data_IF_820976103266
#
_entry.id   IF_820976103266
#
_cell.length_a   1.000
_cell.length_b   1.000
_cell.length_c   1.000
_cell.angle_alpha   90.00
_cell.angle_beta   90.00
_cell.angle_gamma   90.00
#
_symmetry.space_group_name_H-M   'P 1'
#
loop_
_entity.id
_entity.type
_entity.pdbx_description
1 polymer ?
#
# COMPACT_ATOMS: atom_id res chain seq x y z
N UNK A 1 -65.94 8.32 7.05
CA UNK A 1 -64.53 8.21 8.17
C UNK A 1 -64.29 6.42 8.24
N UNK A 2 -65.38 5.86 8.44
CA UNK A 2 -65.48 4.17 8.38
C UNK A 2 -64.58 3.16 7.13
N UNK A 3 -64.89 4.06 6.14
CA UNK A 3 -64.51 3.06 4.88
C UNK A 3 -63.02 3.76 4.77
N UNK A 4 -62.87 4.90 4.75
CA UNK A 4 -61.58 4.88 4.75
C UNK A 4 -60.25 4.15 5.35
N UNK A 5 -60.79 4.24 7.10
CA UNK A 5 -59.82 3.07 7.75
C UNK A 5 -59.73 2.12 6.93
N UNK A 6 -60.95 1.53 6.88
CA UNK A 6 -60.81 -0.13 6.76
C UNK A 6 -60.03 0.02 5.19
N UNK A 7 -59.83 0.95 4.32
CA UNK A 7 -59.46 0.83 3.19
C UNK A 7 -57.78 0.86 3.41
N UNK A 8 -57.07 2.01 4.04
CA UNK A 8 -55.68 2.15 4.45
C UNK A 8 -55.62 0.90 5.20
N UNK A 9 -56.20 0.43 6.21
CA UNK A 9 -55.62 -0.65 6.95
C UNK A 9 -55.37 -1.94 6.14
N UNK A 10 -56.19 -1.99 4.81
CA UNK A 10 -56.14 -2.91 4.29
C UNK A 10 -54.80 -3.06 3.44
N UNK A 11 -54.60 -2.16 2.71
CA UNK A 11 -53.38 -0.99 2.07
C UNK A 11 -52.09 -1.57 2.89
N UNK A 12 -52.04 -1.07 4.26
CA UNK A 12 -51.29 -1.10 4.86
C UNK A 12 -50.82 -2.92 5.18
N UNK A 13 -51.57 -3.73 5.55
CA UNK A 13 -51.62 -4.98 5.47
C UNK A 13 -50.88 -5.79 4.29
N UNK A 14 -51.49 -4.93 2.86
CA UNK A 14 -50.60 -5.53 1.76
C UNK A 14 -49.29 -5.51 1.72
N UNK A 15 -49.32 -4.09 1.88
CA UNK A 15 -47.69 -3.24 1.89
C UNK A 15 -47.22 -4.04 2.69
N UNK A 16 -47.22 -4.25 3.65
CA UNK A 16 -46.62 -5.20 5.09
C UNK A 16 -46.24 -6.87 4.75
N UNK A 17 -47.64 -7.44 3.79
CA UNK A 17 -47.55 -8.61 3.27
C UNK A 17 -46.57 -8.64 2.55
N UNK A 18 -46.39 -7.39 1.45
CA UNK A 18 -45.72 -7.99 0.28
C UNK A 18 -43.94 -7.84 0.80
N UNK A 19 -43.64 -6.61 1.71
CA UNK A 19 -42.08 -6.34 2.28
C UNK A 19 -42.07 -7.75 2.79
N UNK A 20 -42.65 -8.62 3.43
CA UNK A 20 -42.36 -9.82 4.08
C UNK A 20 -42.03 -11.03 2.99
N UNK A 21 -43.25 -10.98 2.52
CA UNK A 21 -43.52 -12.30 1.02
C UNK A 21 -42.56 -12.25 0.31
N UNK A 22 -42.33 -11.20 -0.17
CA UNK A 22 -41.58 -10.66 -1.75
C UNK A 22 -39.96 -11.20 -1.35
N UNK A 23 -39.61 -10.60 -0.29
CA UNK A 23 -38.35 -10.77 0.02
C UNK A 23 -38.00 -12.60 0.42
N UNK A 24 -38.67 -13.26 1.13
CA UNK A 24 -39.20 -15.24 1.51
C UNK A 24 -39.01 -15.73 0.37
N UNK A 25 -39.42 -14.97 -0.79
CA UNK A 25 -40.20 -15.96 -1.79
C UNK A 25 -38.83 -15.87 -2.74
N UNK A 26 -38.50 -14.78 -2.68
CA UNK A 26 -36.52 -14.77 -3.64
C UNK A 26 -35.69 -14.85 -2.53
N UNK A 27 -35.53 -15.11 -1.56
CA UNK A 27 -35.23 -16.03 -1.02
C UNK A 27 -34.70 -17.66 -0.75
N UNK A 28 -35.90 -18.14 -0.70
CA UNK A 28 -36.58 -19.08 -1.23
C UNK A 28 -35.97 -19.86 -2.52
N UNK A 29 -36.57 -18.73 -3.74
CA UNK A 29 -36.20 -19.08 -5.36
C UNK A 29 -34.79 -19.02 -5.05
N UNK A 30 -33.92 -18.03 -4.51
CA UNK A 30 -32.34 -17.97 -4.77
C UNK A 30 -31.56 -19.57 -4.03
N UNK A 31 -32.87 -19.86 -3.04
CA UNK A 31 -31.75 -20.78 -1.89
C UNK A 31 -32.29 -22.58 -3.33
N UNK A 32 -32.58 -22.44 -4.07
CA UNK A 32 -32.70 -23.91 -5.40
C UNK A 32 -31.57 -23.62 -5.98
N UNK A 33 -30.95 -25.56 -5.78
CA UNK A 33 -29.76 -25.74 -6.32
C UNK A 33 -29.30 -25.03 -7.65
N UNK A 34 -31.23 -25.24 -8.68
CA UNK A 34 -30.55 -25.22 -9.98
C UNK A 34 -30.58 -23.73 -10.12
N UNK A 35 -31.56 -22.95 -9.55
CA UNK A 35 -31.03 -21.34 -10.14
C UNK A 35 -29.49 -21.05 -9.17
N UNK A 36 -29.20 -21.30 -7.95
CA UNK A 36 -27.89 -21.14 -8.03
C UNK A 36 -26.44 -21.42 -8.85
N UNK A 37 -27.07 -22.85 -9.73
CA UNK A 37 -25.90 -23.42 -10.51
C UNK A 37 -25.77 -22.09 -11.85
N UNK A 38 -27.08 -21.84 -12.36
CA UNK A 38 -27.69 -21.26 -13.44
C UNK A 38 -26.89 -19.86 -13.30
N UNK A 39 -27.07 -19.30 -11.48
CA UNK A 39 -26.40 -17.61 -11.72
C UNK A 39 -24.89 -17.90 -11.86
N UNK A 40 -24.41 -19.40 -11.15
CA UNK A 40 -23.18 -19.71 -10.94
C UNK A 40 -22.11 -19.58 -12.33
N UNK A 41 -22.58 -20.26 -13.35
CA UNK A 41 -22.28 -20.33 -14.72
C UNK A 41 -22.49 -19.22 -15.42
N UNK A 42 -23.04 -18.75 -15.24
CA UNK A 42 -23.53 -17.16 -15.71
C UNK A 42 -22.38 -15.87 -14.92
N UNK A 43 -22.52 -16.43 -13.97
CA UNK A 43 -21.39 -15.52 -13.31
C UNK A 43 -20.13 -15.65 -13.84
N UNK A 44 -19.66 -17.19 -13.86
CA UNK A 44 -18.22 -17.35 -14.02
C UNK A 44 -17.92 -16.88 -15.82
N UNK A 45 -19.26 -17.08 -16.78
CA UNK A 45 -18.91 -16.28 -17.95
C UNK A 45 -19.03 -15.04 -18.18
N UNK A 46 -19.54 -14.61 -17.80
CA UNK A 46 -19.59 -12.39 -17.50
C UNK A 46 -18.04 -12.34 -16.97
N UNK A 47 -17.86 -13.24 -15.79
CA UNK A 47 -16.44 -12.66 -15.41
C UNK A 47 -15.24 -12.63 -15.96
N UNK A 48 -15.30 -14.16 -16.32
CA UNK A 48 -14.15 -14.47 -17.72
C UNK A 48 -14.20 -13.60 -18.85
N UNK A 49 -15.50 -13.66 -19.57
CA UNK A 49 -15.04 -12.46 -20.82
C UNK A 49 -15.23 -11.24 -20.13
N UNK A 50 -15.19 -10.77 -18.83
CA UNK A 50 -14.91 -9.16 -18.68
C UNK A 50 -13.02 -9.12 -18.00
N UNK A 51 -12.55 -10.20 -17.30
CA UNK A 51 -11.58 -10.06 -16.66
C UNK A 51 -10.58 -10.85 -17.74
N UNK A 52 -11.11 -11.44 -19.21
CA UNK A 52 -9.79 -12.20 -19.88
C UNK A 52 -9.07 -12.96 -19.57
N UNK A 53 -9.48 -13.80 -18.42
CA UNK A 53 -8.97 -15.03 -17.69
C UNK A 53 -9.98 -15.95 -17.33
N UNK A 54 -9.95 -16.97 -17.42
CA UNK A 54 -10.74 -18.29 -16.59
C UNK A 54 -10.87 -18.16 -15.27
N UNK A 55 -12.53 -17.65 -15.07
CA UNK A 55 -12.91 -17.81 -13.85
C UNK A 55 -13.62 -19.08 -13.49
N UNK A 56 -13.51 -19.17 -12.25
CA UNK A 56 -14.67 -21.07 -11.56
C UNK A 56 -15.29 -20.52 -10.37
N UNK A 57 -16.07 -20.60 -9.72
CA UNK A 57 -16.60 -20.14 -8.79
C UNK A 57 -17.53 -21.33 -8.31
N UNK A 58 -17.16 -21.68 -6.83
CA UNK A 58 -18.02 -22.81 -5.99
C UNK A 58 -19.27 -22.49 -5.95
N UNK A 59 -19.39 -21.22 -5.53
CA UNK A 59 -20.87 -20.94 -4.68
C UNK A 59 -21.03 -19.47 -5.04
N UNK A 60 -22.74 -18.95 -5.59
CA UNK A 60 -22.95 -17.78 -5.62
C UNK A 60 -23.90 -17.45 -4.56
N UNK A 61 -24.15 -16.87 -3.41
CA UNK A 61 -25.23 -16.75 -2.63
C UNK A 61 -25.43 -15.08 -2.70
N UNK A 62 -26.69 -14.98 -2.73
CA UNK A 62 -27.71 -13.61 -3.06
C UNK A 62 -28.50 -13.34 -1.57
N UNK A 63 -27.68 -12.45 -0.41
CA UNK A 63 -28.83 -12.24 0.60
C UNK A 63 -29.90 -11.25 0.38
N UNK A 64 -31.03 -11.66 0.62
CA UNK A 64 -31.87 -10.36 0.41
C UNK A 64 -31.92 -9.30 1.23
N UNK A 65 -32.03 -8.37 0.04
CA UNK A 65 -32.04 -6.84 0.17
C UNK A 65 -30.23 -6.00 -0.13
N UNK A 66 -29.19 -7.18 -0.30
CA UNK A 66 -28.14 -5.76 -0.29
C UNK A 66 -26.70 -6.71 -0.27
N UNK A 67 -26.87 -8.22 -0.13
CA UNK A 67 -25.81 -8.76 -0.35
C UNK A 67 -25.32 -9.64 -1.34
N UNK A 68 -24.36 -9.87 -2.30
CA UNK A 68 -23.90 -10.93 -3.31
C UNK A 68 -22.31 -11.17 -1.95
N UNK A 69 -22.05 -12.79 -2.21
CA UNK A 69 -21.43 -13.31 -1.88
C UNK A 69 -20.66 -14.33 -2.33
N UNK A 70 -19.86 -14.07 -3.04
CA UNK A 70 -18.65 -15.45 -3.92
C UNK A 70 -17.91 -15.67 -3.41
N UNK A 71 -18.40 -16.97 -2.93
CA UNK A 71 -16.87 -18.19 -2.42
C UNK A 71 -16.12 -18.78 -3.40
N UNK A 72 -14.96 -19.44 -3.06
CA UNK A 72 -13.50 -19.92 -3.55
C UNK A 72 -13.61 -19.33 -4.84
N UNK A 73 -13.45 -18.40 -5.49
CA UNK A 73 -13.24 -17.71 -6.73
C UNK A 73 -12.22 -17.65 -6.83
N UNK A 74 -11.56 -18.71 -8.35
CA UNK A 74 -10.20 -18.78 -8.54
C UNK A 74 -10.29 -18.50 -10.23
N UNK A 75 -8.97 -17.56 -10.59
CA UNK A 75 -8.34 -17.00 -11.59
C UNK A 75 -7.58 -18.19 -12.38
N UNK A 76 -7.55 -18.55 -13.35
CA UNK A 76 -6.74 -19.29 -13.96
C UNK A 76 -5.61 -18.44 -15.21
N UNK A 77 -4.66 -18.53 -15.21
CA UNK A 77 -3.86 -17.90 -16.23
C UNK A 77 -3.51 -19.23 -17.30
N UNK A 78 -3.10 -18.72 -18.53
CA UNK A 78 -2.84 -19.45 -19.77
C UNK A 78 -2.02 -20.34 -19.31
N UNK A 79 -1.21 -20.66 -18.47
CA UNK A 79 -0.39 -22.16 -18.60
C UNK A 79 -1.40 -22.87 -17.32
N UNK A 80 -2.55 -22.51 -17.05
CA UNK A 80 -3.64 -23.47 -16.16
C UNK A 80 -3.11 -23.62 -14.63
N UNK A 81 -2.43 -22.80 -14.33
CA UNK A 81 -1.85 -22.27 -13.05
C UNK A 81 -3.01 -21.37 -12.20
N UNK A 82 -3.42 -21.27 -11.15
CA UNK A 82 -4.14 -20.62 -10.30
C UNK A 82 -3.30 -19.32 -10.07
N UNK A 83 -3.27 -18.26 -10.51
CA UNK A 83 -3.09 -17.09 -10.83
C UNK A 83 -3.28 -16.10 -9.48
N UNK A 84 -4.91 -16.60 -9.37
CA UNK A 84 -5.43 -15.22 -8.18
C UNK A 84 -6.63 -16.19 -7.38
N UNK A 85 -6.40 -16.49 -6.45
CA UNK A 85 -7.86 -17.45 -5.29
C UNK A 85 -8.08 -16.38 -4.00
N UNK A 86 -9.66 -16.57 -4.21
CA UNK A 86 -10.24 -15.76 -3.26
C UNK A 86 -11.50 -16.35 -2.39
N UNK A 87 -10.89 -16.94 -1.08
CA UNK A 87 -12.21 -17.99 -0.29
C UNK A 87 -13.46 -17.46 -0.11
N UNK A 88 -13.53 -15.54 -0.18
CA UNK A 88 -15.10 -15.03 0.14
C UNK A 88 -14.59 -13.70 -0.28
N UNK A 89 -15.44 -13.27 -1.37
CA UNK A 89 -15.45 -12.33 -2.30
C UNK A 89 -16.90 -11.50 -1.57
N UNK A 90 -17.56 -10.78 -0.70
CA UNK A 90 -18.63 -9.64 -0.60
C UNK A 90 -18.77 -8.93 -1.22
N UNK A 91 -19.69 -8.42 -1.79
CA UNK A 91 -20.32 -6.90 -2.04
C UNK A 91 -21.77 -6.48 -1.69
N UNK A 92 -21.21 -5.47 -0.72
CA UNK A 92 -23.02 -4.61 -0.62
C UNK A 92 -23.41 -4.04 -1.96
N UNK A 93 -24.80 -4.52 -2.02
CA UNK A 93 -25.66 -4.17 -3.63
C UNK A 93 -26.50 -2.75 -3.28
N UNK A 94 -26.85 -1.84 -3.47
CA UNK A 94 -27.75 -0.81 -3.94
C UNK A 94 -29.06 -1.83 -4.38
N UNK A 95 -29.52 -2.65 -3.96
CA UNK A 95 -31.01 -3.11 -4.95
C UNK A 95 -31.97 -2.25 -5.35
N UNK A 96 -32.42 -1.53 -4.90
CA UNK A 96 -33.58 -0.42 -4.99
C UNK A 96 -32.73 0.50 -5.63
N UNK A 97 -31.21 0.89 -6.38
CA UNK A 97 -30.57 1.80 -7.16
C UNK A 97 -30.64 0.86 -8.33
N UNK A 98 -30.74 -0.42 -8.30
CA UNK A 98 -30.36 -1.28 -9.70
C UNK A 98 -31.81 -1.58 -9.96
N UNK A 99 -32.65 -1.34 -9.22
CA UNK A 99 -34.13 -1.35 -9.65
C UNK A 99 -34.69 -0.78 -10.42
N UNK A 100 -34.71 1.04 -9.69
CA UNK A 100 -35.63 2.33 -10.12
C UNK A 100 -34.36 3.20 -11.03
N UNK A 101 -33.14 2.49 -10.89
CA UNK A 101 -32.33 3.95 -11.68
C UNK A 101 -31.27 2.91 -12.69
N UNK A 102 -31.60 1.39 -12.75
CA UNK A 102 -30.76 0.77 -13.44
C UNK A 102 -29.29 0.96 -13.47
N UNK A 103 -28.86 1.27 -12.31
CA UNK A 103 -27.63 1.54 -12.43
C UNK A 103 -26.74 0.52 -10.45
N UNK A 104 -25.92 0.01 -10.95
CA UNK A 104 -25.05 -1.41 -9.63
C UNK A 104 -24.37 -0.27 -9.48
N UNK A 105 -24.35 -0.03 -7.92
CA UNK A 105 -24.24 0.52 -7.00
C UNK A 105 -23.43 -0.27 -5.93
N UNK A 106 -22.33 -0.39 -5.51
CA UNK A 106 -21.59 -1.05 -4.49
C UNK A 106 -21.15 -0.29 -3.64
N UNK A 107 -21.75 -0.88 -2.22
CA UNK A 107 -21.55 0.09 -1.53
C UNK A 107 -20.06 -0.29 -0.45
N UNK A 108 -20.16 -1.84 -0.66
CA UNK A 108 -18.92 -2.19 0.53
C UNK A 108 -18.75 -3.51 -0.09
N UNK A 109 -17.36 -3.49 -0.18
CA UNK A 109 -16.68 -4.90 -0.82
C UNK A 109 -15.91 -5.67 0.02
N UNK A 110 -15.43 -6.68 0.61
CA UNK A 110 -15.10 -7.76 1.17
C UNK A 110 -14.38 -8.91 0.31
N UNK A 111 -13.05 -8.91 0.78
CA UNK A 111 -12.56 -9.91 0.33
C UNK A 111 -11.42 -10.46 1.44
N UNK A 112 -11.75 -11.49 1.05
CA UNK A 112 -10.85 -12.66 2.68
C UNK A 112 -10.47 -13.88 1.87
N UNK A 113 -9.36 -14.25 2.42
CA UNK A 113 -8.76 -15.33 1.84
C UNK A 113 -8.10 -14.43 0.16
N UNK A 114 -7.38 -13.51 -0.16
CA UNK A 114 -7.04 -13.58 -0.94
C UNK A 114 -5.76 -14.15 -1.13
N UNK A 115 -5.40 -15.05 -2.18
CA UNK A 115 -3.99 -15.42 -2.64
C UNK A 115 -3.38 -15.10 -3.62
N UNK A 116 -2.88 -13.73 -4.21
CA UNK A 116 -2.52 -13.38 -5.33
C UNK A 116 -1.09 -13.58 -5.96
N UNK A 117 -0.93 -14.36 -6.92
CA UNK A 117 0.15 -15.21 -7.35
C UNK A 117 0.91 -14.66 -8.63
N UNK A 118 1.50 -13.36 -8.35
CA UNK A 118 1.98 -12.89 -9.62
C UNK A 118 3.55 -12.99 -9.93
N UNK A 119 3.79 -13.89 -11.19
CA UNK A 119 4.34 -14.37 -11.77
C UNK A 119 5.13 -13.62 -12.97
N UNK A 120 6.26 -13.44 -13.67
CA UNK A 120 7.04 -13.56 -14.67
C UNK A 120 8.09 -13.78 -15.08
N UNK A 121 8.71 -14.25 -16.27
CA UNK A 121 9.96 -14.92 -16.68
C UNK A 121 10.93 -14.09 -16.83
N UNK A 122 10.66 -12.67 -16.91
CA UNK A 122 11.78 -11.94 -16.88
C UNK A 122 11.09 -10.62 -16.53
N UNK A 123 11.68 -9.74 -16.17
CA UNK A 123 11.69 -8.34 -15.93
C UNK A 123 11.17 -7.49 -17.22
N UNK A 124 11.39 -7.85 -18.20
CA UNK A 124 10.35 -7.31 -19.31
C UNK A 124 9.28 -8.35 -20.15
N UNK A 125 9.49 -9.22 -19.56
CA UNK A 125 8.22 -10.37 -19.38
C UNK A 125 6.83 -9.89 -19.21
N UNK A 126 5.40 -10.12 -19.57
CA UNK A 126 4.56 -9.84 -19.57
C UNK A 126 4.45 -10.58 -17.75
N UNK A 127 2.85 -10.26 -17.40
CA UNK A 127 2.44 -10.64 -15.79
C UNK A 127 1.32 -12.10 -16.70
N UNK A 128 1.61 -12.87 -15.66
CA UNK A 128 0.92 -13.88 -15.50
C UNK A 128 -0.67 -13.25 -15.61
N UNK A 129 -0.91 -12.59 -14.80
CA UNK A 129 -2.20 -11.69 -14.96
C UNK A 129 -2.36 -11.18 -16.20
N UNK A 130 -1.82 -10.45 -17.48
CA UNK A 130 -1.82 -9.44 -18.08
C UNK A 130 -2.69 -9.47 -18.70
N UNK A 131 -3.60 -10.81 -19.02
CA UNK A 131 -4.60 -10.54 -20.02
C UNK A 131 -5.70 -9.34 -19.07
N UNK A 132 -6.05 -9.91 -17.71
CA UNK A 132 -6.91 -8.87 -17.04
C UNK A 132 -6.38 -7.72 -17.05
N UNK A 133 -5.12 -7.22 -17.09
CA UNK A 133 -4.59 -5.87 -16.68
C UNK A 133 -5.61 -5.27 -17.66
N UNK A 134 -5.17 -5.99 -19.05
CA UNK A 134 -5.45 -5.70 -20.19
C UNK A 134 -6.69 -5.30 -20.85
N UNK A 135 -7.69 -6.39 -20.40
CA UNK A 135 -9.02 -6.37 -20.23
C UNK A 135 -9.83 -5.42 -19.34
N UNK A 136 -9.26 -4.77 -18.28
CA UNK A 136 -9.14 -3.75 -17.39
C UNK A 136 -9.12 -2.05 -17.71
N UNK A 137 -8.18 -2.24 -18.71
CA UNK A 137 -7.73 -1.16 -19.10
C UNK A 137 -8.40 -0.29 -19.80
N UNK A 138 -8.59 1.03 -20.01
CA UNK A 138 -9.37 1.87 -20.77
C UNK A 138 -9.04 1.83 -22.00
N UNK A 139 -10.47 0.93 -23.05
CA UNK A 139 -9.85 0.50 -24.55
C UNK A 139 -10.44 1.68 -24.94
N UNK A 140 -10.65 3.05 -24.74
CA UNK A 140 -10.88 4.50 -25.51
C UNK A 140 -11.21 5.51 -24.40
N UNK A 141 -9.74 6.62 -24.66
CA UNK A 141 -10.35 7.73 -23.63
C UNK A 141 -11.66 8.99 -24.08
N UNK A 142 -12.18 8.65 -25.03
CA UNK A 142 -13.28 9.15 -25.10
C UNK A 142 -14.54 9.01 -24.90
N UNK A 143 -14.70 7.51 -24.96
CA UNK A 143 -16.22 7.24 -24.62
C UNK A 143 -16.39 7.05 -22.63
N UNK A 144 -17.70 7.52 -22.59
CA UNK A 144 -18.05 7.50 -21.38
C UNK A 144 -18.42 6.14 -20.68
N UNK A 145 -17.35 5.75 -19.77
CA UNK A 145 -17.90 4.21 -19.56
C UNK A 145 -19.17 3.93 -19.88
N UNK A 146 -19.33 2.74 -20.31
CA UNK A 146 -20.75 2.18 -20.47
C UNK A 146 -21.84 2.05 -18.71
N UNK A 147 -22.61 2.74 -18.36
CA UNK A 147 -23.43 2.81 -18.18
C UNK A 147 -23.36 2.24 -16.32
N UNK A 148 -22.19 2.08 -16.23
CA UNK A 148 -21.84 0.79 -14.67
C UNK A 148 -21.00 2.39 -13.83
N UNK A 149 -22.33 2.68 -13.10
CA UNK A 149 -21.30 3.24 -11.84
C UNK A 149 -21.26 2.60 -11.09
N UNK A 150 -19.75 2.00 -10.58
CA UNK A 150 -19.24 1.33 -9.84
C UNK A 150 -18.70 2.11 -8.72
N UNK A 151 -19.58 2.69 -7.73
CA UNK A 151 -19.05 3.03 -6.87
C UNK A 151 -18.91 2.46 -5.57
N UNK A 152 -17.75 1.93 -4.95
CA UNK A 152 -17.32 1.16 -4.08
C UNK A 152 -16.74 2.31 -2.52
N UNK A 153 -17.71 2.48 -1.83
CA UNK A 153 -17.56 3.08 -0.66
C UNK A 153 -16.26 2.76 0.32
N UNK A 154 -16.42 1.46 0.31
CA UNK A 154 -15.57 1.03 1.37
C UNK A 154 -15.35 -0.74 0.87
N UNK A 155 -13.15 -0.74 1.02
CA UNK A 155 -13.10 -2.00 0.50
C UNK A 155 -12.35 -2.45 2.31
N UNK A 156 -12.31 -3.63 2.57
CA UNK A 156 -12.02 -4.19 3.17
C UNK A 156 -11.37 -5.84 2.63
N UNK A 157 -9.75 -5.59 3.04
CA UNK A 157 -9.26 -7.19 3.00
C UNK A 157 -8.57 -7.52 4.17
N UNK A 158 -9.02 -8.65 4.03
CA UNK A 158 -9.00 -9.73 5.35
C UNK A 158 -8.08 -11.12 5.41
N UNK A 159 -6.95 -11.59 5.76
CA UNK A 159 -6.27 -12.84 5.59
C UNK A 159 -5.83 -12.73 4.31
N UNK A 160 -5.27 -12.23 3.65
CA UNK A 160 -4.98 -12.46 2.39
C UNK A 160 -3.29 -12.31 2.41
N UNK A 161 -2.92 -13.06 1.55
CA UNK A 161 -1.21 -12.70 0.78
C UNK A 161 -1.08 -12.58 -0.83
N UNK A 162 0.06 -12.32 -1.28
CA UNK A 162 0.13 -11.72 -1.94
C UNK A 162 1.89 -12.51 -2.23
N UNK A 163 2.15 -12.71 -3.53
CA UNK A 163 3.63 -12.96 -4.19
C UNK A 163 3.51 -12.44 -5.29
N UNK A 164 4.92 -11.97 -5.56
CA UNK A 164 5.53 -11.76 -6.73
C UNK A 164 6.83 -12.28 -7.01
N UNK A 165 6.97 -12.85 -8.46
CA UNK A 165 8.38 -13.13 -8.43
C UNK A 165 8.79 -13.40 -10.04
N UNK A 166 10.19 -13.15 -10.27
CA UNK A 166 10.90 -12.65 -11.65
C UNK A 166 11.99 -14.01 -11.61
N UNK A 167 11.82 -14.61 -13.00
CA UNK A 167 12.84 -15.52 -13.55
C UNK A 167 11.67 -16.75 -12.66
N UNK A 168 13.75 -17.86 -12.40
CA UNK A 168 13.07 -18.63 -11.96
C UNK A 168 14.53 -18.95 -10.78
N UNK A 169 14.90 -17.71 -9.78
CA UNK A 169 16.00 -17.39 -9.27
C UNK A 169 14.83 -18.08 -7.74
N UNK A 170 16.16 -18.46 -6.64
CA UNK A 170 15.54 -18.63 -5.26
C UNK A 170 15.45 -17.44 -4.44
N UNK A 171 14.43 -17.45 -3.77
CA UNK A 171 14.32 -16.44 -3.25
C UNK A 171 15.17 -16.19 -2.15
N UNK A 172 15.67 -14.95 -1.81
CA UNK A 172 16.63 -14.53 -0.59
C UNK A 172 15.72 -14.32 0.52
N UNK A 173 15.30 -14.88 1.46
CA UNK A 173 14.55 -14.79 2.44
C UNK A 173 15.73 -13.84 3.67
N UNK A 174 16.70 -13.79 3.54
CA UNK A 174 17.72 -13.12 4.84
C UNK A 174 17.60 -11.71 4.61
N UNK A 175 17.12 -11.00 3.10
CA UNK A 175 16.70 -9.47 3.06
C UNK A 175 15.42 -9.49 1.99
N UNK A 176 14.99 -8.18 2.21
CA UNK A 176 14.01 -7.87 1.13
C UNK A 176 14.40 -7.71 -0.19
N UNK A 177 13.82 -8.86 -1.40
CA UNK A 177 14.48 -9.14 -2.80
C UNK A 177 13.12 -8.51 -3.16
N UNK A 178 12.95 -7.49 -4.04
CA UNK A 178 12.25 -6.97 -5.01
C UNK A 178 11.92 -7.45 -6.53
N UNK A 179 12.47 -8.72 -6.41
CA UNK A 179 12.25 -9.71 -7.58
C UNK A 179 11.32 -10.93 -7.44
N UNK A 180 11.48 -11.17 -5.94
CA UNK A 180 10.91 -12.13 -4.83
C UNK A 180 9.98 -11.69 -3.53
N UNK A 181 9.18 -10.79 -3.63
CA UNK A 181 8.07 -10.43 -2.55
C UNK A 181 6.90 -11.31 -2.24
N UNK A 182 6.83 -11.68 -1.17
CA UNK A 182 5.90 -12.73 -0.57
C UNK A 182 5.50 -11.93 0.55
N UNK A 183 4.13 -11.35 0.96
CA UNK A 183 3.43 -10.84 1.63
C UNK A 183 2.40 -11.95 2.13
N UNK A 184 2.10 -11.84 3.58
CA UNK A 184 1.42 -12.92 4.46
C UNK A 184 0.57 -11.72 5.40
N UNK A 185 -0.54 -12.49 5.70
CA UNK A 185 -1.50 -11.61 6.86
C UNK A 185 -1.71 -10.75 6.50
N UNK A 186 -1.81 -9.34 4.86
CA UNK A 186 -1.86 -8.83 4.71
C UNK A 186 -3.85 -8.37 5.01
N UNK A 187 -3.75 -7.09 5.49
CA UNK A 187 -5.48 -6.80 6.02
C UNK A 187 -5.04 -5.19 5.47
N UNK A 188 -6.10 -4.91 5.05
CA UNK A 188 -6.34 -3.61 4.41
C UNK A 188 -7.45 -3.08 4.89
N UNK A 189 -8.11 -1.72 5.13
CA UNK A 189 -9.34 -0.70 5.28
C UNK A 189 -9.36 0.20 4.46
N UNK A 190 -9.60 0.26 3.37
CA UNK A 190 -10.12 2.01 2.34
C UNK A 190 -11.16 2.51 2.30
N UNK A 191 -11.38 3.30 2.39
CA UNK A 191 -12.64 4.30 2.22
C UNK A 191 -12.42 4.67 0.91
N UNK A 192 -13.19 4.91 -0.25
CA UNK A 192 -13.12 5.39 -1.70
C UNK A 192 -14.40 6.41 -1.62
N UNK A 193 -13.76 7.79 -1.32
CA UNK A 193 -15.42 8.72 -1.80
C UNK A 193 -15.02 9.35 -2.80
N UNK A 194 -16.47 9.52 -2.87
CA UNK A 194 -16.64 9.40 -4.57
C UNK A 194 -15.65 10.05 -5.57
N UNK A 195 -15.24 9.35 -6.60
CA UNK A 195 -14.47 10.08 -7.93
C UNK A 195 -15.93 11.15 -8.55
N UNK A 196 -14.94 12.25 -8.31
CA UNK A 196 -15.56 13.52 -9.18
C UNK A 196 -14.69 14.24 -10.06
N UNK A 197 -14.40 14.32 -11.02
CA UNK A 197 -13.83 15.35 -12.11
C UNK A 197 -12.36 15.16 -11.69
N UNK A 198 -11.80 13.61 -12.61
CA UNK A 198 -10.50 13.21 -12.15
C UNK A 198 -9.59 13.42 -10.71
N UNK A 199 -10.76 13.77 -9.82
CA UNK A 199 -10.35 14.13 -8.54
C UNK A 199 -10.07 12.48 -7.73
N UNK A 200 -9.18 11.75 -7.33
CA UNK A 200 -9.17 10.33 -6.62
C UNK A 200 -9.07 11.11 -5.30
N UNK A 201 -9.95 10.46 -4.28
CA UNK A 201 -9.27 10.34 -3.02
C UNK A 201 -9.50 9.20 -2.27
N UNK A 202 -8.47 8.74 -1.47
CA UNK A 202 -8.30 7.22 -1.09
C UNK A 202 -7.97 7.63 0.39
N UNK A 203 -8.70 7.18 0.80
CA UNK A 203 -8.84 7.28 2.90
C UNK A 203 -8.04 5.74 2.82
N UNK A 204 -6.99 5.36 3.73
CA UNK A 204 -6.58 4.40 3.74
C UNK A 204 -6.49 3.96 5.18
N UNK A 205 -7.28 3.62 5.93
CA UNK A 205 -7.42 3.76 7.28
C UNK A 205 -6.93 2.87 7.93
N UNK A 206 -6.19 1.43 7.51
CA UNK A 206 -5.45 0.67 8.21
C UNK A 206 -4.71 -0.05 6.80
N UNK A 207 -3.43 -0.49 6.72
CA UNK A 207 -2.73 -1.58 6.39
C UNK A 207 -2.11 -2.22 7.21
N UNK A 208 -1.69 -3.45 7.38
CA UNK A 208 -1.11 -4.16 8.12
C UNK A 208 -0.95 -5.52 7.39
N UNK A 209 0.57 -5.60 7.41
CA UNK A 209 0.99 -6.95 6.60
C UNK A 209 2.51 -7.71 6.93
N UNK A 210 2.77 -8.70 6.77
CA UNK A 210 4.55 -9.02 7.12
C UNK A 210 4.73 -9.98 5.69
N UNK A 211 6.14 -9.98 5.17
CA UNK A 211 7.02 -10.30 4.37
C UNK A 211 8.04 -11.00 4.55
N UNK A 212 8.33 -11.98 3.94
CA UNK A 212 9.33 -13.07 3.94
C UNK A 212 10.51 -12.81 4.42
N UNK A 213 10.93 -11.44 4.10
CA UNK A 213 12.61 -10.96 4.83
C UNK A 213 12.19 -10.46 5.88
N UNK A 214 11.14 -10.91 6.82
CA UNK A 214 11.08 -10.25 8.27
C UNK A 214 10.19 -8.79 8.13
N UNK A 215 10.35 -8.40 7.23
CA UNK A 215 9.81 -6.99 7.30
C UNK A 215 8.28 -7.46 8.19
N UNK A 216 7.80 -6.45 9.07
CA UNK A 216 6.79 -6.64 9.21
C UNK A 216 5.88 -5.20 9.46
N UNK A 217 4.50 -4.82 8.87
CA UNK A 217 4.32 -3.31 9.21
C UNK A 217 3.01 -3.86 10.16
N UNK A 218 2.64 -3.55 11.00
CA UNK A 218 1.41 -3.31 12.24
C UNK A 218 0.53 -2.32 11.72
N UNK A 219 0.77 -1.55 11.22
CA UNK A 219 -0.41 -0.25 10.72
C UNK A 219 0.56 0.74 9.59
N UNK A 220 -0.37 1.01 9.14
CA UNK A 220 -0.36 2.31 7.97
C UNK A 220 -1.26 2.85 7.54
N UNK A 221 -1.93 3.94 7.72
CA UNK A 221 -2.57 4.73 7.56
C UNK A 221 -2.60 6.61 7.07
N UNK A 222 -3.81 7.05 6.16
CA UNK A 222 -3.22 8.21 5.61
C UNK A 222 -4.55 8.66 4.61
N UNK A 223 -4.30 9.37 4.25
CA UNK A 223 -5.44 9.95 3.34
C UNK A 223 -4.13 10.46 1.75
N UNK A 224 -4.76 9.32 0.75
CA UNK A 224 -4.15 10.22 -0.55
C UNK A 224 -4.87 11.00 -1.68
N UNK A 225 -4.58 11.71 -1.92
CA UNK A 225 -5.62 12.96 -2.72
C UNK A 225 -4.98 12.47 -4.36
N UNK A 226 -5.46 12.45 -5.63
CA UNK A 226 -4.89 12.45 -6.77
C UNK A 226 -5.81 13.65 -7.40
N UNK A 227 -5.08 14.50 -8.02
CA UNK A 227 -6.08 15.89 -8.77
C UNK A 227 -5.49 15.65 -10.42
N UNK A 228 -5.96 16.56 -11.01
CA UNK A 228 -5.45 17.19 -12.54
C UNK A 228 -4.09 17.15 -12.77
N UNK A 229 -3.43 18.07 -11.13
CA UNK A 229 -1.96 18.68 -11.29
C UNK A 229 -1.60 18.52 -10.33
N UNK A 230 -1.99 17.88 -9.22
CA UNK A 230 -1.22 17.36 -7.92
C UNK A 230 -1.74 15.85 -7.67
N UNK A 231 -0.65 15.28 -6.96
CA UNK A 231 -0.80 13.62 -5.88
C UNK A 231 -0.23 14.53 -4.71
N UNK A 232 -1.00 14.16 -3.27
CA UNK A 232 -1.19 14.33 -2.11
C UNK A 232 -1.07 13.11 -1.06
N UNK A 233 0.11 12.90 -0.23
CA UNK A 233 -0.68 12.15 1.07
C UNK A 233 -0.68 12.98 2.00
N UNK A 234 -1.88 13.13 3.09
CA UNK A 234 -1.62 13.71 4.01
C UNK A 234 -2.33 12.90 5.13
N UNK A 235 -1.54 13.01 6.42
CA UNK A 235 -1.74 12.29 7.60
C UNK A 235 -1.06 11.48 7.43
N UNK A 236 -0.04 10.77 7.14
CA UNK A 236 0.72 9.67 6.96
C UNK A 236 1.41 9.33 7.93
N UNK A 237 1.03 7.96 8.61
CA UNK A 237 1.77 7.48 9.82
C UNK A 237 1.44 5.94 9.56
N UNK A 238 2.89 5.50 9.81
CA UNK A 238 3.81 4.00 9.84
C UNK A 238 4.15 3.92 10.90
N UNK A 239 3.17 2.38 11.38
CA UNK A 239 3.83 1.61 12.70
C UNK A 239 4.39 0.25 12.08
N UNK A 240 5.40 0.20 12.92
CA UNK A 240 6.64 -1.23 12.89
C UNK A 240 6.77 -1.51 14.21
N UNK A 241 7.02 -2.81 14.49
CA UNK A 241 7.35 -3.76 15.58
C UNK A 241 7.82 -2.38 16.49
N UNK A 242 8.73 -1.50 16.02
CA UNK A 242 9.44 -1.05 17.25
C UNK A 242 9.46 0.60 17.10
N UNK A 243 9.12 1.18 15.43
CA UNK A 243 9.10 2.17 15.11
C UNK A 243 7.56 2.61 14.61
N UNK A 244 8.08 4.02 14.71
CA UNK A 244 6.57 5.14 14.25
C UNK A 244 7.18 6.00 13.57
N UNK A 245 6.94 6.21 12.33
CA UNK A 245 6.60 7.28 11.37
C UNK A 245 5.76 7.82 11.18
N UNK A 246 5.41 9.57 11.51
CA UNK A 246 4.45 10.26 11.32
C UNK A 246 4.79 11.75 9.94
N UNK A 247 4.33 11.92 8.87
CA UNK A 247 4.66 12.97 8.41
C UNK A 247 3.69 13.80 8.13
N UNK A 248 4.39 14.67 7.78
CA UNK A 248 3.27 15.86 7.29
C UNK A 248 3.20 15.69 5.65
N UNK A 249 2.40 16.85 5.27
CA UNK A 249 1.75 16.77 3.80
C UNK A 249 2.96 16.36 2.59
N UNK A 250 2.94 15.30 2.45
CA UNK A 250 3.91 14.84 0.79
C UNK A 250 3.00 15.33 -0.25
N UNK A 251 4.04 16.14 -0.82
CA UNK A 251 2.96 16.45 -2.06
C UNK A 251 4.10 16.70 -3.00
N UNK A 252 2.99 16.25 -4.13
CA UNK A 252 4.03 15.95 -6.10
C UNK A 252 3.23 17.22 -6.55
N UNK A 253 3.84 17.41 -7.52
CA UNK A 253 3.07 18.12 -8.54
C UNK A 253 3.12 18.35 -10.13
N UNK A 254 2.57 18.16 -10.76
CA UNK A 254 2.65 18.17 -12.23
C UNK A 254 1.47 18.95 -13.28
N UNK A 255 1.69 19.11 -14.19
CA UNK A 255 0.84 19.81 -15.34
C UNK A 255 -0.42 19.65 -15.94
N UNK A 256 -0.03 18.13 -15.89
CA UNK A 256 -1.51 17.11 -15.85
C UNK A 256 -1.12 15.82 -15.68
N UNK A 257 -2.30 14.89 -15.65
CA UNK A 257 -2.44 13.67 -14.46
C UNK A 257 -2.26 12.76 -16.07
N UNK A 258 -2.05 13.00 -17.03
CA UNK A 258 -1.51 12.10 -18.56
C UNK A 258 -0.23 12.57 -18.70
N UNK A 259 0.24 13.73 -17.83
CA UNK A 259 1.56 13.94 -18.17
C UNK A 259 2.35 13.87 -17.08
N UNK A 260 2.54 13.33 -15.99
CA UNK A 260 2.67 13.05 -15.11
C UNK A 260 4.23 12.19 -15.31
N UNK A 261 4.15 11.21 -15.78
CA UNK A 261 5.51 10.67 -16.38
C UNK A 261 6.99 11.26 -17.09
N UNK A 262 6.22 12.46 -17.69
CA UNK A 262 7.03 13.43 -18.57
C UNK A 262 7.83 14.17 -17.69
N UNK A 263 8.94 13.97 -17.76
CA UNK A 263 9.66 14.47 -16.73
C UNK A 263 10.28 14.55 -15.67
N UNK A 264 9.61 13.27 -15.29
CA UNK A 264 9.57 13.06 -13.65
C UNK A 264 10.39 13.89 -12.89
N UNK A 265 11.66 13.65 -13.42
CA UNK A 265 13.02 14.42 -12.58
C UNK A 265 12.88 15.85 -12.01
N UNK A 266 12.11 16.55 -12.57
CA UNK A 266 12.02 17.70 -12.92
C UNK A 266 10.94 18.30 -11.90
N UNK A 267 9.86 16.92 -11.21
CA UNK A 267 8.95 17.60 -10.88
C UNK A 267 8.64 17.99 -9.31
N UNK A 268 8.06 19.23 -9.01
CA UNK A 268 8.18 19.75 -7.28
C UNK A 268 7.69 18.38 -6.35
N UNK A 269 8.58 18.18 -5.25
CA UNK A 269 8.32 17.07 -4.73
C UNK A 269 8.62 18.01 -2.86
N UNK A 270 7.27 17.64 -1.77
CA UNK A 270 8.04 17.91 -0.47
C UNK A 270 7.42 17.22 0.08
N UNK A 271 8.25 16.81 1.14
CA UNK A 271 8.02 15.63 2.53
C UNK A 271 8.48 16.37 3.48
N UNK A 272 8.13 15.91 4.76
CA UNK A 272 8.47 16.41 6.59
C UNK A 272 8.20 15.04 7.03
N UNK A 273 9.22 14.65 7.91
CA UNK A 273 8.55 13.90 9.00
C UNK A 273 8.71 14.37 10.55
N UNK A 274 7.92 13.87 11.17
CA UNK A 274 7.16 14.94 12.30
C UNK A 274 8.42 14.30 13.54
N UNK A 275 8.56 15.41 14.33
CA UNK A 275 9.23 15.70 15.44
C UNK A 275 9.17 14.18 16.36
N UNK A 276 7.94 13.63 16.43
CA UNK A 276 7.34 12.93 17.59
C UNK A 276 7.52 11.30 16.58
N UNK A 277 8.26 11.08 15.06
CA UNK A 277 9.15 10.01 14.98
C UNK A 277 10.09 9.86 15.51
N UNK A 278 10.01 7.98 15.51
CA UNK A 278 11.23 7.47 15.54
C UNK A 278 11.57 5.74 14.78
N UNK A 279 12.52 6.08 14.57
CA UNK A 279 12.84 4.48 14.02
C UNK A 279 13.78 3.49 14.73
N UNK A 280 13.05 2.40 15.36
CA UNK A 280 14.18 1.59 15.72
C UNK A 280 15.08 0.71 14.79
N UNK A 281 16.66 0.33 14.45
CA UNK A 281 16.98 0.08 13.74
C UNK A 281 17.32 -1.39 13.78
N UNK A 282 16.57 -2.27 14.53
CA UNK A 282 16.34 -3.63 14.15
C UNK A 282 15.24 -3.78 13.43
N UNK A 283 13.93 -2.69 13.15
CA UNK A 283 13.33 -3.22 12.29
C UNK A 283 13.82 -3.18 11.07
N UNK A 284 14.13 -2.23 10.34
CA UNK A 284 15.12 -2.12 9.03
C UNK A 284 16.13 -3.53 8.62
N UNK A 285 16.15 -4.34 9.40
CA UNK A 285 17.07 -5.73 9.40
C UNK A 285 16.49 -6.17 7.51
N UNK A 286 15.24 -6.23 7.62
CA UNK A 286 14.91 -6.71 6.13
C UNK A 286 15.61 -6.35 5.26
N UNK A 287 16.08 -4.59 5.36
CA UNK A 287 16.50 -3.65 4.19
C UNK A 287 18.70 -4.08 4.66
N UNK A 288 19.08 -4.02 5.62
CA UNK A 288 19.90 -3.50 6.46
C UNK A 288 20.47 -5.03 7.11
N UNK A 289 20.85 -6.37 6.74
CA UNK A 289 20.75 -7.34 8.17
C UNK A 289 21.42 -7.16 8.67
N UNK A 290 22.50 -6.13 8.73
CA UNK A 290 23.79 -5.83 9.70
C UNK A 290 22.93 -5.26 11.17
N UNK A 291 21.81 -4.34 10.92
CA UNK A 291 21.34 -3.22 11.98
C UNK A 291 19.94 -4.48 13.04
N UNK A 292 19.83 -5.87 12.26
CA UNK A 292 19.18 -6.38 13.02
C UNK A 292 19.42 -6.99 14.58
N UNK A 293 20.83 -7.10 14.98
CA UNK A 293 21.34 -6.10 16.63
C UNK A 293 20.97 -5.54 17.23
N UNK A 294 20.67 -4.35 16.27
CA UNK A 294 20.78 -2.88 17.04
C UNK A 294 19.36 -2.62 17.49
N UNK A 295 19.05 -2.75 18.63
CA UNK A 295 17.92 -2.52 19.41
C UNK A 295 17.55 -0.49 19.54
N UNK A 296 18.79 0.41 19.40
CA UNK A 296 19.21 1.63 19.03
C UNK A 296 17.67 2.58 18.18
N UNK A 297 17.11 3.35 19.02
CA UNK A 297 15.79 3.81 18.60
C UNK A 297 16.54 5.14 18.63
N UNK A 298 16.12 6.05 17.16
CA UNK A 298 16.55 7.19 16.87
C UNK A 298 15.36 8.04 16.77
N UNK A 299 15.28 9.50 16.96
CA UNK A 299 14.32 9.89 16.77
C UNK A 299 14.32 10.62 15.78
N UNK A 300 13.67 11.01 14.52
CA UNK A 300 13.81 11.50 13.47
C UNK A 300 12.92 13.08 12.92
N UNK A 301 13.76 14.04 12.99
CA UNK A 301 12.73 14.97 11.99
C UNK A 301 13.21 15.30 10.72
N UNK A 302 12.85 15.78 9.56
CA UNK A 302 13.11 15.96 8.21
C UNK A 302 12.06 16.82 7.88
N UNK A 303 12.73 17.85 7.31
CA UNK A 303 12.07 18.65 5.98
C UNK A 303 12.84 18.84 4.98
N UNK A 304 12.16 18.08 3.73
CA UNK A 304 12.79 17.98 2.85
C UNK A 304 11.78 18.57 1.54
N UNK A 305 12.28 19.40 0.36
CA UNK A 305 11.67 19.60 -0.71
C UNK A 305 12.54 19.78 -1.64
N UNK A 306 11.95 19.86 -3.03
CA UNK A 306 12.44 20.15 -4.06
C UNK A 306 12.37 19.46 -5.65
N UNK A 307 12.83 18.64 -6.14
CA UNK A 307 12.14 17.94 -7.19
C UNK A 307 12.46 16.60 -7.07
N UNK A 308 11.88 15.84 -7.79
CA UNK A 308 12.25 13.71 -7.49
C UNK A 308 13.67 14.15 -8.21
N UNK A 309 14.13 14.61 -9.01
CA UNK A 309 15.65 14.32 -9.46
C UNK A 309 16.55 14.74 -8.24
N UNK A 310 16.58 15.98 -7.17
CA UNK A 310 17.00 16.99 -6.42
C UNK A 310 16.27 17.39 -5.33
N UNK A 311 16.76 16.30 -4.32
CA UNK A 311 15.56 17.05 -3.37
C UNK A 311 16.91 17.39 -1.99
N UNK A 312 16.63 19.07 -1.32
CA UNK A 312 17.07 19.65 -0.53
C UNK A 312 16.51 19.69 0.42
N UNK A 313 17.13 18.79 1.52
CA UNK A 313 17.12 18.53 2.87
C UNK A 313 17.23 19.94 3.62
N UNK A 314 16.03 20.52 4.22
CA UNK A 314 16.50 21.96 5.08
C UNK A 314 16.70 21.64 6.90
N UNK A 315 16.16 20.77 6.71
CA UNK A 315 16.65 20.34 8.08
C UNK A 315 16.89 18.49 8.41
N UNK A 316 17.59 18.15 8.82
CA UNK A 316 17.99 16.56 9.42
C UNK A 316 18.39 16.39 10.99
N UNK A 317 17.77 15.71 11.70
CA UNK A 317 17.77 16.00 13.51
C UNK A 317 17.11 14.56 13.56
N UNK A 318 18.24 14.21 13.53
CA UNK A 318 18.46 12.29 14.31
C UNK A 318 18.95 12.20 15.77
N UNK A 319 18.31 11.94 16.52
CA UNK A 319 18.88 11.48 18.06
C UNK A 319 18.58 10.51 18.57
N UNK A 320 18.92 9.58 19.55
CA UNK A 320 18.69 8.39 20.22
C UNK A 320 18.09 8.75 21.53
N UNK A 321 17.17 7.93 22.07
CA UNK A 321 16.52 8.90 23.21
C UNK A 321 17.10 9.14 24.49
N UNK A 322 18.84 9.02 24.17
CA UNK A 322 19.29 9.37 25.61
C UNK A 322 20.17 10.71 25.48
N UNK A 323 19.50 11.01 23.77
CA UNK A 323 20.56 12.25 22.78
C UNK A 323 22.13 12.29 23.39
N UNK A 324 22.78 10.84 23.37
CA UNK A 324 24.31 10.94 23.66
C UNK A 324 24.88 10.26 21.70
N UNK A 325 23.66 9.98 21.14
CA UNK A 325 24.11 10.00 19.85
C UNK A 325 23.10 10.43 19.24
N UNK A 326 23.46 11.50 18.16
CA UNK A 326 22.83 12.84 17.54
C UNK A 326 23.57 13.10 16.00
N UNK A 327 23.10 12.86 14.95
CA UNK A 327 22.92 13.68 13.86
C UNK A 327 22.57 14.74 13.24
N UNK A 328 23.17 16.16 12.98
CA UNK A 328 22.28 17.24 12.43
C UNK A 328 22.60 17.76 11.20
N UNK A 329 22.08 18.48 10.22
CA UNK A 329 22.65 18.81 9.06
C UNK A 329 21.61 19.39 8.05
N UNK A 330 22.08 19.59 6.87
CA UNK A 330 21.02 19.82 5.85
C UNK A 330 22.32 19.26 4.86
N UNK A 331 20.96 19.22 3.52
CA UNK A 331 22.17 18.90 2.35
C UNK A 331 21.13 18.91 1.37
N UNK A 332 21.53 18.45 0.21
CA UNK A 332 21.22 17.68 -0.88
C UNK A 332 21.46 16.03 -1.52
N UNK A 333 20.27 15.55 -1.74
CA UNK A 333 20.46 14.25 -2.27
C UNK A 333 20.08 15.13 -4.10
N UNK A 334 20.79 14.22 -4.84
CA UNK A 334 20.48 14.01 -6.24
C UNK A 334 20.76 12.51 -6.83
N UNK A 335 20.09 12.21 -8.57
CA UNK A 335 20.14 11.00 -8.82
C UNK A 335 19.09 9.92 -8.64
N UNK A 336 17.71 10.95 -7.37
CA UNK A 336 17.07 9.62 -7.22
C UNK A 336 16.30 9.59 -8.34
N UNK A 337 15.80 10.03 -9.40
CA UNK A 337 14.82 9.44 -10.63
C UNK A 337 15.88 8.74 -11.40
N UNK A 338 17.40 8.55 -11.59
CA UNK A 338 17.80 7.51 -12.63
C UNK A 338 18.04 6.28 -12.12
N UNK A 339 17.50 5.51 -12.81
CA UNK A 339 17.62 4.06 -11.82
C UNK A 339 19.11 3.78 -12.31
N UNK A 340 19.71 4.12 -13.45
CA UNK A 340 20.83 3.63 -13.78
C UNK A 340 22.52 4.29 -12.97
N UNK A 341 22.35 5.03 -12.56
CA UNK A 341 23.08 5.81 -11.18
C UNK A 341 22.91 5.56 -9.65
N UNK A 342 23.99 5.64 -8.90
CA UNK A 342 23.95 5.61 -7.74
C UNK A 342 23.15 7.19 -7.51
N UNK A 343 22.31 7.13 -6.47
CA UNK A 343 21.88 8.61 -5.20
C UNK A 343 23.19 8.99 -5.37
N UNK A 344 23.21 10.89 -5.68
CA UNK A 344 24.18 10.86 -5.24
C UNK A 344 23.82 12.19 -4.10
N UNK A 345 24.93 12.31 -3.09
CA UNK A 345 24.55 13.34 -1.66
C UNK A 345 25.41 14.28 -1.64
N UNK A 346 25.27 15.81 -1.14
CA UNK A 346 26.25 16.41 -0.81
C UNK A 346 25.43 17.09 0.88
N UNK A 347 26.34 17.10 1.50
CA UNK A 347 25.79 17.28 3.16
C UNK A 347 26.74 18.97 3.76
N UNK A 348 26.78 19.73 3.28
CA UNK A 348 27.35 20.89 3.32
C UNK A 348 28.13 21.55 4.70
N UNK A 349 26.94 20.67 5.37
CA UNK A 349 27.27 21.08 6.96
C UNK A 349 26.44 19.95 7.71
N UNK A 350 27.52 19.15 8.27
CA UNK A 350 27.13 18.29 9.57
C UNK A 350 27.46 18.22 10.61
N UNK A 351 26.62 17.95 11.88
CA UNK A 351 27.26 17.54 13.01
C UNK A 351 26.52 15.82 13.33
N UNK A 352 28.06 15.76 14.54
CA UNK A 352 27.60 14.43 14.79
C UNK A 352 28.27 14.12 16.12
N UNK A 353 27.67 13.26 16.80
CA UNK A 353 28.38 13.56 17.77
C UNK A 353 27.74 12.32 19.01
N UNK A 354 28.50 11.58 19.41
CA UNK A 354 28.37 10.21 20.07
C UNK A 354 29.33 9.81 21.57
N UNK A 355 29.11 9.10 22.00
CA UNK A 355 29.97 8.67 23.14
C UNK A 355 31.16 7.41 22.45
N UNK A 356 32.28 7.29 22.77
CA UNK A 356 32.77 6.19 22.43
C UNK A 356 32.72 4.96 22.39
N UNK A 357 31.97 4.90 23.90
CA UNK A 357 31.12 3.59 24.46
C UNK A 357 29.98 3.32 23.67
N UNK A 358 28.93 4.43 22.78
CA UNK A 358 28.09 3.66 22.09
C UNK A 358 28.32 3.14 20.53
N UNK A 359 29.77 3.82 20.29
CA UNK A 359 30.24 3.78 18.80
C UNK A 359 31.01 2.73 19.36
N UNK A 360 31.86 2.11 20.27
CA UNK A 360 32.07 0.56 20.35
C UNK A 360 31.05 -0.64 20.36
N UNK A 361 29.89 -0.26 21.21
CA UNK A 361 28.37 -0.99 20.98
C UNK A 361 27.85 -1.48 19.59
N UNK A 362 27.96 0.17 18.71
CA UNK A 362 27.33 -0.42 17.70
C UNK A 362 28.15 -1.17 16.33
N UNK A 363 29.14 -0.50 16.49
CA UNK A 363 30.32 -1.00 15.30
C UNK A 363 30.81 -2.63 15.77
N UNK A 364 31.01 -2.32 17.02
CA UNK A 364 31.15 -4.44 17.89
C UNK A 364 29.96 -5.16 17.09
N UNK A 365 29.09 -4.62 17.41
CA UNK A 365 27.82 -6.10 16.51
C UNK A 365 28.01 -5.47 15.00
N UNK A 366 28.20 -4.69 14.63
CA UNK A 366 28.10 -4.67 12.85
C UNK A 366 29.93 -5.55 12.78
N UNK A 367 31.11 -5.08 13.27
CA UNK A 367 32.20 -5.89 12.54
C UNK A 367 32.68 -6.18 13.86
N UNK A 368 33.87 -7.45 13.41
CA UNK A 368 34.54 -7.64 14.57
C UNK A 368 35.58 -6.66 15.18
N UNK A 369 35.52 -6.07 15.85
CA UNK A 369 36.66 -5.09 16.50
C UNK A 369 37.68 -5.99 16.97
N UNK A 370 38.96 -5.35 16.79
CA UNK A 370 39.83 -6.13 17.71
C UNK A 370 39.67 -5.51 19.46
N UNK A 371 40.23 -6.50 20.07
CA UNK A 371 40.25 -6.15 21.51
C UNK A 371 40.84 -4.78 21.94
N UNK A 372 41.75 -4.47 21.36
CA UNK A 372 42.66 -3.20 21.58
C UNK A 372 41.71 -1.49 20.82
N UNK A 373 41.03 -2.30 19.91
CA UNK A 373 40.28 -1.14 19.01
C UNK A 373 38.61 -0.91 20.47
N UNK A 374 38.38 -1.81 20.46
CA UNK A 374 37.34 -1.86 21.65
C UNK A 374 37.43 -0.91 23.17
N UNK A 375 38.43 -1.04 23.42
CA UNK A 375 39.24 -0.71 24.82
C UNK A 375 39.65 0.88 24.36
N UNK A 376 39.90 1.46 23.44
CA UNK A 376 39.96 2.47 22.83
C UNK A 376 38.65 2.96 22.52
N UNK A 377 37.79 2.67 21.90
CA UNK A 377 36.85 3.08 21.77
C UNK A 377 36.05 3.63 22.87
N UNK A 378 35.76 2.23 24.04
CA UNK A 378 35.54 2.39 25.08
C UNK A 378 35.65 3.45 26.25
N UNK A 379 36.98 4.09 25.79
CA UNK A 379 37.71 4.96 26.71
C UNK A 379 37.86 6.24 26.19
N UNK A 380 37.06 6.44 24.76
CA UNK A 380 37.08 7.72 24.62
C UNK A 380 35.57 8.47 24.67
N UNK A 381 35.78 9.98 25.89
CA UNK A 381 34.60 10.39 26.00
C UNK A 381 33.75 11.06 24.73
N UNK A 382 32.89 11.96 25.25
CA UNK A 382 31.97 12.71 24.20
C UNK A 382 33.15 12.79 23.22
N UNK A 383 32.61 12.32 21.51
CA UNK A 383 33.56 12.24 20.49
C UNK A 383 32.33 13.81 19.81
N UNK A 384 32.13 14.80 19.49
CA UNK A 384 31.24 15.88 18.62
C UNK A 384 32.80 15.89 17.25
N UNK A 385 31.89 15.87 16.22
CA UNK A 385 32.57 15.91 14.63
C UNK A 385 31.48 16.68 14.32
N UNK A 386 32.26 18.07 13.29
CA UNK A 386 31.50 18.80 11.95
C UNK A 386 32.06 18.94 11.04
N UNK A 387 31.56 18.91 10.30
CA UNK A 387 32.42 18.45 8.78
C UNK A 387 30.92 18.78 7.75
N UNK A 388 31.73 18.47 6.61
CA UNK A 388 31.18 17.94 5.02
C UNK A 388 31.05 16.95 4.69
N UNK A 389 30.31 16.23 3.94
CA UNK A 389 30.11 14.92 3.32
C UNK A 389 30.26 14.82 2.12
N UNK A 390 30.13 14.40 0.73
CA UNK A 390 29.72 14.12 -0.54
C UNK A 390 29.86 12.62 -0.89
N UNK A 391 29.15 12.18 -1.67
CA UNK A 391 29.02 11.01 -2.53
C UNK A 391 28.56 11.87 -4.25
N UNK A 392 29.82 11.73 -5.03
CA UNK A 392 29.33 11.32 -6.24
C UNK A 392 30.20 10.58 -7.15
N UNK A 393 29.54 10.06 -8.23
CA UNK A 393 30.39 9.20 -9.48
C UNK A 393 31.02 8.28 -8.71
N UNK A 394 30.27 7.62 -7.17
CA UNK A 394 30.79 6.79 -6.76
C UNK A 394 32.16 6.71 -5.94
N UNK A 395 32.44 7.84 -5.34
CA UNK A 395 33.42 8.65 -4.99
C UNK A 395 33.15 9.37 -3.48
N UNK A 396 33.54 8.57 -2.39
CA UNK A 396 32.90 9.56 -1.18
C UNK A 396 33.75 10.53 -1.15
N UNK A 397 33.79 11.72 -0.61
CA UNK A 397 34.53 12.82 0.19
C UNK A 397 33.91 12.91 1.42
N UNK A 398 34.92 13.16 2.52
CA UNK A 398 34.22 13.29 3.80
C UNK A 398 35.91 14.62 4.16
N UNK A 399 35.47 15.39 5.06
CA UNK A 399 36.18 16.58 5.69
C UNK A 399 35.92 17.03 6.75
N UNK A 400 35.97 16.71 7.94
CA UNK A 400 35.80 16.64 9.28
C UNK A 400 36.54 16.97 10.08
N UNK A 401 36.13 17.80 10.90
CA UNK A 401 37.03 18.50 12.11
C UNK A 401 36.39 17.60 13.66
N UNK A 402 37.30 17.27 14.50
CA UNK A 402 36.64 16.31 15.45
C UNK A 402 37.31 17.30 16.37
N UNK A 403 36.61 17.39 17.52
CA UNK A 403 36.45 18.10 18.82
C UNK A 403 36.77 17.51 20.07
#
# INVERSE_FOLDING_TARGET
>A
MRWIYKTFRALLVVSLVMVVLVPAGLYVAFSIPGVQNYIRRTAEKELTGLLGMDVSIDAVNIAPFSRVTLRNVALTDSAGDTAVCVDRLGAGVSISRLIVKRRLVVNYAEIIGLDARLKRDSASAPLNIQPMLDALAPKDKNKPPKNFDFRVNTVVIRRSAFSYDVGSGLPDSSRFDMNHIAVSDLRADLRLPRIANNNFRIVLQRLALSERSGFALEGMDGTFVVTDTAASVGNLDIRLPHSHLAFDDIRFTYPALDRVKENIASRPVALGIKPESFVTLSDLKAFVPLLGNLGTRLNVDLDASGTVGAIDIATLDITDDSGDIWLRGNGRIMNLADTSSLPEFALPRFSFGCKGADVENIVGKIANLSPLAGQVLSNLGKIDVLGEAALSGGKAHCSATIL
#
